data_IF_316107029348
#
_entry.id   IF_316107029348
#
_cell.length_a   1.000
_cell.length_b   1.000
_cell.length_c   1.000
_cell.angle_alpha   90.00
_cell.angle_beta   90.00
_cell.angle_gamma   90.00
#
_symmetry.space_group_name_H-M   'P 1'
#
loop_
_entity.id
_entity.type
_entity.pdbx_description
1 polymer ?
#
# COMPACT_ATOMS: atom_id res chain seq x y z
N UNK A 1 12.63 19.74 0.35
CA UNK A 1 11.63 20.44 1.35
C UNK A 1 12.51 21.02 2.70
N UNK A 2 12.14 21.83 3.60
CA UNK A 2 12.85 21.49 4.58
C UNK A 2 12.03 21.08 5.39
N UNK A 3 12.48 20.68 6.82
CA UNK A 3 11.64 20.51 7.55
C UNK A 3 10.74 21.68 8.49
N UNK A 4 9.08 20.63 8.66
CA UNK A 4 7.91 21.51 9.25
C UNK A 4 6.55 21.22 8.60
N UNK A 5 5.50 21.49 8.82
CA UNK A 5 4.47 20.87 8.57
C UNK A 5 3.84 21.67 7.57
N UNK A 6 3.23 20.90 6.06
CA UNK A 6 3.09 21.68 5.26
C UNK A 6 1.82 21.52 4.61
N UNK A 7 0.72 22.30 4.60
CA UNK A 7 -0.98 22.47 4.05
C UNK A 7 -0.59 21.53 2.38
N UNK A 8 -0.55 20.52 1.90
CA UNK A 8 -0.93 20.28 0.50
C UNK A 8 -2.57 20.26 -0.18
N UNK A 9 -2.60 20.97 -0.95
CA UNK A 9 -4.06 21.06 -1.55
C UNK A 9 -4.52 20.78 -3.23
N UNK A 10 -5.15 19.79 -3.01
CA UNK A 10 -5.45 19.07 -4.51
C UNK A 10 -6.59 19.67 -5.17
N UNK A 11 -6.93 19.34 -6.27
CA UNK A 11 -8.56 20.20 -6.87
C UNK A 11 -9.61 19.44 -6.04
N UNK A 12 -9.36 18.27 -5.16
CA UNK A 12 -10.47 17.60 -4.23
C UNK A 12 -10.52 17.88 -2.69
N UNK A 13 -8.96 17.88 -2.20
CA UNK A 13 -9.15 18.04 -0.79
C UNK A 13 -7.96 18.78 -0.77
N UNK A 14 -7.42 19.30 0.84
CA UNK A 14 -6.39 19.49 1.75
C UNK A 14 -6.19 18.84 2.80
N UNK A 15 -5.11 18.50 3.05
CA UNK A 15 -4.34 17.54 3.76
C UNK A 15 -2.75 18.12 4.77
N UNK A 16 -2.05 17.62 5.92
CA UNK A 16 -1.14 18.36 6.49
C UNK A 16 -0.20 16.77 6.78
N UNK A 17 0.85 17.24 5.82
CA UNK A 17 2.17 16.28 5.79
C UNK A 17 3.05 17.43 6.40
N UNK A 18 3.73 16.31 7.26
CA UNK A 18 4.71 16.76 8.43
C UNK A 18 6.11 15.92 8.01
N UNK A 19 7.40 16.68 7.74
CA UNK A 19 8.55 16.88 7.41
C UNK A 19 9.27 17.09 8.72
N UNK A 20 10.53 15.62 8.82
CA UNK A 20 11.24 15.71 10.18
C UNK A 20 12.69 15.50 9.42
N UNK A 21 13.55 16.11 9.49
CA UNK A 21 14.26 15.72 8.96
C UNK A 21 15.74 15.52 10.27
N UNK A 22 16.20 14.15 10.42
CA UNK A 22 17.91 13.83 11.47
C UNK A 22 18.20 12.12 10.73
N UNK A 23 19.52 12.90 11.65
CA UNK A 23 21.17 11.74 10.79
C UNK A 23 20.60 11.38 9.19
N UNK A 24 20.19 12.63 8.30
CA UNK A 24 20.59 12.55 7.15
C UNK A 24 19.31 11.99 6.34
N UNK A 25 17.81 12.04 7.36
CA UNK A 25 16.77 10.58 6.75
C UNK A 25 15.82 11.70 6.88
N UNK A 26 15.18 12.08 5.79
CA UNK A 26 13.56 12.80 5.87
C UNK A 26 12.38 11.57 6.12
N UNK A 27 12.12 11.61 7.39
CA UNK A 27 10.76 11.20 7.57
C UNK A 27 9.26 11.77 7.26
N UNK A 28 8.27 11.80 5.89
CA UNK A 28 7.23 12.56 5.90
C UNK A 28 6.08 11.77 6.57
N UNK A 29 5.42 12.01 7.53
CA UNK A 29 4.52 11.85 7.66
C UNK A 29 3.03 12.52 7.43
N UNK A 30 1.99 11.51 7.07
CA UNK A 30 0.54 12.41 6.63
C UNK A 30 -0.20 11.56 7.71
N UNK A 31 -1.60 12.14 8.51
CA UNK A 31 -2.40 12.37 9.62
C UNK A 31 -2.16 12.80 10.80
N UNK A 32 -3.16 13.12 11.68
CA UNK A 32 -3.02 13.72 12.75
C UNK A 32 -1.37 12.90 13.43
N UNK A 33 -0.26 13.44 13.98
CA UNK A 33 0.60 13.10 14.78
C UNK A 33 0.48 13.05 16.22
N UNK A 34 -1.09 13.67 16.73
CA UNK A 34 -1.48 13.80 17.95
C UNK A 34 -2.52 11.94 18.59
N UNK A 35 -2.57 11.44 17.50
CA UNK A 35 -3.15 10.32 17.71
C UNK A 35 -1.91 9.26 17.58
N UNK A 36 -2.29 8.32 19.38
CA UNK A 36 -1.72 7.72 19.77
C UNK A 36 -1.16 6.34 18.73
N UNK A 37 -1.59 5.98 17.98
CA UNK A 37 -1.68 4.76 16.62
C UNK A 37 -0.86 5.26 16.20
N UNK A 38 -0.23 6.38 16.24
CA UNK A 38 0.67 6.90 14.70
C UNK A 38 0.59 7.27 13.64
N UNK A 39 0.81 7.32 12.40
CA UNK A 39 0.76 8.41 11.38
C UNK A 39 0.12 7.22 10.31
N UNK A 40 -0.60 8.09 9.65
CA UNK A 40 -1.39 7.03 8.55
C UNK A 40 -1.09 6.75 7.25
N UNK A 41 0.15 7.25 7.05
CA UNK A 41 1.24 7.37 6.10
C UNK A 41 2.79 7.68 6.47
N UNK A 42 3.92 6.99 6.39
CA UNK A 42 4.85 6.84 6.85
C UNK A 42 5.78 6.71 5.67
N UNK A 43 6.87 7.71 5.62
CA UNK A 43 7.91 7.22 4.19
C UNK A 43 9.32 8.22 5.22
N UNK A 44 9.83 7.54 4.18
CA UNK A 44 11.50 7.59 4.41
C UNK A 44 12.63 7.39 3.44
N UNK A 45 13.35 8.84 3.67
CA UNK A 45 14.00 9.24 2.56
C UNK A 45 15.26 9.78 3.00
N UNK A 46 16.48 8.56 2.47
CA UNK A 46 17.72 8.70 3.41
C UNK A 46 18.81 9.86 1.69
N UNK A 47 19.05 10.60 2.56
CA UNK A 47 20.05 11.21 1.61
C UNK A 47 21.60 10.51 0.90
N UNK A 48 21.77 9.96 1.68
CA UNK A 48 22.79 8.56 1.37
C UNK A 48 22.88 7.75 0.44
N UNK A 49 21.21 7.47 0.42
CA UNK A 49 20.92 6.08 -1.05
C UNK A 49 19.51 6.84 -1.53
N UNK A 50 20.00 8.60 -2.40
CA UNK A 50 19.29 9.48 -2.98
C UNK A 50 18.02 9.27 -4.11
N UNK A 51 18.39 7.60 -4.51
CA UNK A 51 17.45 7.75 -5.81
C UNK A 51 16.36 6.95 -5.41
N UNK A 52 16.08 6.56 -3.88
CA UNK A 52 14.78 5.79 -3.70
C UNK A 52 14.30 6.31 -2.38
N UNK A 53 13.01 6.41 -2.14
CA UNK A 53 12.42 6.73 -0.65
C UNK A 53 11.51 5.16 -0.32
N UNK A 54 11.01 5.24 0.98
CA UNK A 54 10.81 3.76 1.56
C UNK A 54 9.07 4.19 2.09
N UNK A 55 8.09 3.62 1.85
CA UNK A 55 7.02 3.77 2.59
C UNK A 55 6.69 2.45 3.72
N UNK A 56 7.45 2.70 4.54
CA UNK A 56 7.30 2.43 5.81
C UNK A 56 5.54 1.65 6.18
N UNK A 57 4.78 2.60 6.63
CA UNK A 57 3.46 2.10 6.95
C UNK A 57 2.62 3.23 6.19
N UNK A 58 1.39 2.31 5.78
CA UNK A 58 0.18 3.20 5.49
C UNK A 58 -0.72 2.50 6.45
N UNK A 59 -1.63 2.80 6.80
CA UNK A 59 -3.22 2.47 7.52
C UNK A 59 -4.01 3.19 7.46
N UNK A 60 -4.93 2.29 7.01
CA UNK A 60 -6.51 3.01 6.51
C UNK A 60 -7.21 2.65 7.54
N UNK A 61 -7.14 3.82 8.99
CA UNK A 61 -7.64 3.92 10.12
C UNK A 61 -9.24 4.81 9.71
N UNK A 62 -10.18 5.33 9.76
CA UNK A 62 -11.41 5.99 10.13
C UNK A 62 -11.01 7.64 11.19
N UNK A 63 -9.97 7.08 11.77
CA UNK A 63 -9.00 8.19 12.18
C UNK A 63 -8.07 8.77 11.65
N UNK A 64 -7.44 8.40 10.52
CA UNK A 64 -6.98 8.59 9.22
C UNK A 64 -7.27 10.00 8.22
N UNK A 65 -9.12 10.07 8.69
CA UNK A 65 -9.45 10.42 7.65
C UNK A 65 -9.34 12.11 8.39
N UNK A 66 -9.12 13.02 8.14
CA UNK A 66 -9.12 14.28 8.75
C UNK A 66 -10.66 14.59 7.84
N UNK A 67 -11.19 14.29 6.75
CA UNK A 67 -12.26 14.74 5.90
C UNK A 67 -13.11 13.37 5.55
N UNK A 68 -14.31 13.32 5.72
CA UNK A 68 -14.82 12.00 5.29
C UNK A 68 -14.82 11.73 4.16
N UNK A 69 -14.43 12.77 3.07
CA UNK A 69 -13.94 12.04 1.69
C UNK A 69 -12.65 11.19 1.67
N UNK A 70 -11.98 11.88 2.49
CA UNK A 70 -10.83 9.85 2.50
C UNK A 70 -11.01 8.96 2.82
N UNK A 71 -12.40 8.54 3.18
CA UNK A 71 -12.89 7.27 4.30
C UNK A 71 -13.31 6.26 2.71
N UNK A 72 -13.39 7.13 1.54
CA UNK A 72 -14.09 6.50 0.09
C UNK A 72 -12.67 5.60 -0.12
N UNK A 73 -12.64 4.67 -1.00
CA UNK A 73 -11.68 3.78 -1.97
C UNK A 73 -10.80 4.64 -2.76
N UNK A 74 -11.29 5.89 -3.35
CA UNK A 74 -10.36 6.60 -4.10
C UNK A 74 -10.20 7.69 -3.51
N UNK A 75 -10.09 7.99 -2.07
CA UNK A 75 -9.66 8.93 -1.45
C UNK A 75 -8.23 8.75 -1.01
N UNK A 76 -7.84 7.25 -0.58
CA UNK A 76 -7.00 7.04 -0.17
C UNK A 76 -6.03 6.80 -1.10
N UNK A 77 -6.77 6.28 -2.46
CA UNK A 77 -5.74 6.44 -3.42
C UNK A 77 -5.39 7.87 -4.14
N UNK A 78 -5.78 8.67 -4.21
CA UNK A 78 -5.65 9.96 -4.21
C UNK A 78 -4.67 10.62 -3.61
N UNK A 79 -4.89 10.38 -2.14
CA UNK A 79 -3.81 11.03 -1.30
C UNK A 79 -2.60 9.89 -1.33
N UNK A 80 -2.12 8.80 -1.31
CA UNK A 80 -0.88 8.42 -1.36
C UNK A 80 -0.44 8.87 -3.04
N UNK A 81 -0.91 8.94 -4.48
CA UNK A 81 -0.58 9.37 -5.34
C UNK A 81 0.06 11.08 -5.12
N UNK A 82 -0.66 11.99 -4.26
CA UNK A 82 -0.87 13.50 -3.92
C UNK A 82 0.80 13.58 -3.05
N UNK A 83 1.20 12.66 -2.40
CA UNK A 83 2.14 12.73 -1.46
C UNK A 83 3.46 12.06 -1.96
N UNK A 84 2.99 11.19 -3.12
CA UNK A 84 4.53 10.75 -3.53
C UNK A 84 4.83 11.63 -4.97
N UNK A 85 3.55 12.18 -5.51
CA UNK A 85 4.09 13.17 -6.54
C UNK A 85 4.99 14.62 -5.72
N UNK A 86 4.19 14.98 -4.42
CA UNK A 86 5.00 16.10 -3.43
C UNK A 86 6.65 15.53 -3.18
N UNK A 87 6.91 14.69 -2.93
CA UNK A 87 8.14 13.61 -2.51
C UNK A 87 8.69 13.64 -4.25
N UNK A 88 8.40 13.41 -4.73
CA UNK A 88 9.43 13.58 -6.28
C UNK A 88 9.78 14.64 -6.81
N UNK A 89 8.43 15.67 -6.58
CA UNK A 89 9.15 17.28 -6.67
C UNK A 89 9.88 17.51 -5.33
N UNK A 90 9.99 17.26 -4.20
CA UNK A 90 11.20 17.56 -3.79
C UNK A 90 12.65 17.10 -3.70
N UNK A 91 12.68 15.88 -4.38
CA UNK A 91 13.67 15.20 -4.55
C UNK A 91 13.66 14.32 -5.79
N UNK A 92 13.95 15.19 -6.86
CA UNK A 92 13.94 14.42 -8.50
C UNK A 92 15.01 13.35 -8.39
N UNK A 93 15.83 13.08 -7.58
CA UNK A 93 16.69 12.06 -7.68
C UNK A 93 15.91 10.82 -7.64
N UNK A 94 15.00 10.93 -6.88
CA UNK A 94 13.95 9.26 -6.53
C UNK A 94 13.47 8.71 -7.85
N UNK A 95 13.93 7.60 -8.42
CA UNK A 95 13.62 6.65 -8.94
C UNK A 95 12.61 5.51 -9.04
N UNK A 96 12.35 5.02 -7.46
CA UNK A 96 11.92 4.14 -6.72
C UNK A 96 10.93 4.77 -5.68
N UNK A 97 9.78 3.92 -5.28
CA UNK A 97 9.09 3.82 -4.01
C UNK A 97 9.11 2.39 -3.59
N UNK A 98 10.16 2.04 -2.76
CA UNK A 98 9.79 1.08 -2.16
C UNK A 98 8.55 0.84 -1.04
N UNK A 99 8.29 -0.90 -1.20
CA UNK A 99 7.32 -1.05 -0.05
C UNK A 99 7.20 -2.72 0.49
N UNK A 100 6.56 -3.14 1.70
CA UNK A 100 6.13 -4.46 2.05
C UNK A 100 4.54 -4.40 1.95
N UNK A 101 3.93 -5.31 1.16
CA UNK A 101 3.16 -5.57 0.98
C UNK A 101 2.01 -6.02 2.41
N UNK A 102 1.91 -5.45 3.04
CA UNK A 102 1.22 -6.18 4.20
C UNK A 102 -0.04 -5.64 4.29
N UNK A 103 -0.96 -4.68 3.49
CA UNK A 103 -2.26 -4.74 3.34
C UNK A 103 -3.19 -5.81 3.67
N UNK A 104 -4.33 -5.05 4.52
CA UNK A 104 -5.63 -5.59 4.69
C UNK A 104 -7.07 -5.26 4.40
N UNK A 105 -7.63 -6.35 3.76
CA UNK A 105 -9.33 -5.68 4.24
C UNK A 105 -9.90 -6.43 5.52
N UNK A 106 -11.25 -5.85 6.10
CA UNK A 106 -11.77 -6.43 6.59
C UNK A 106 -12.67 -7.22 5.82
N UNK A 107 -12.97 -8.11 6.45
CA UNK A 107 -14.02 -9.45 5.70
C UNK A 107 -14.48 -10.27 7.11
N UNK A 108 -15.65 -10.15 7.43
CA UNK A 108 -16.47 -10.83 9.02
C UNK A 108 -15.76 -10.48 10.05
N UNK A 109 -15.09 -9.35 10.37
CA UNK A 109 -14.07 -9.32 11.83
C UNK A 109 -12.56 -9.80 11.64
N UNK A 110 -12.62 -10.37 10.12
CA UNK A 110 -11.17 -11.04 10.09
C UNK A 110 -10.11 -10.47 9.15
N UNK A 111 -9.29 -10.16 9.05
CA UNK A 111 -8.18 -9.32 8.55
C UNK A 111 -8.17 -10.42 6.76
N UNK A 112 -7.99 -10.09 5.94
CA UNK A 112 -7.48 -10.63 4.78
C UNK A 112 -6.53 -9.86 4.24
N UNK A 113 -5.03 -10.50 3.47
CA UNK A 113 -3.94 -9.73 3.07
C UNK A 113 -4.82 -9.31 1.81
N UNK A 114 -4.62 -7.73 1.28
CA UNK A 114 -5.54 -7.34 -0.14
C UNK A 114 -4.43 -8.02 -1.45
N UNK A 115 -2.90 -8.08 -1.11
CA UNK A 115 -2.17 -8.43 -2.31
C UNK A 115 -2.84 -9.55 -3.07
N UNK A 116 -3.24 -10.89 -2.63
CA UNK A 116 -3.34 -12.04 -3.07
C UNK A 116 -5.02 -12.39 -3.28
N UNK A 117 -5.71 -11.27 -2.39
CA UNK A 117 -7.15 -11.45 -2.67
C UNK A 117 -7.78 -10.58 -3.78
N UNK A 118 -6.99 -9.38 -3.71
CA UNK A 118 -7.32 -8.48 -4.94
C UNK A 118 -6.86 -9.33 -6.30
N UNK A 119 -5.75 -9.63 -6.45
CA UNK A 119 -5.00 -10.38 -7.38
C UNK A 119 -5.84 -11.51 -7.94
N UNK A 120 -6.41 -12.50 -7.28
CA UNK A 120 -7.03 -13.67 -7.66
C UNK A 120 -8.57 -13.34 -8.36
N UNK A 121 -9.27 -12.47 -7.49
CA UNK A 121 -10.59 -11.74 -7.92
C UNK A 121 -10.20 -10.49 -8.97
N UNK A 122 -9.43 -10.02 -9.68
CA UNK A 122 -9.23 -9.24 -10.10
C UNK A 122 -8.08 -8.97 -11.09
N UNK A 123 -7.07 -10.05 -11.28
CA UNK A 123 -6.14 -10.47 -12.04
C UNK A 123 -4.96 -9.61 -11.66
N UNK A 124 -5.09 -8.32 -11.06
CA UNK A 124 -4.19 -7.61 -10.61
C UNK A 124 -3.83 -7.24 -9.24
N UNK A 125 -2.98 -6.84 -8.47
CA UNK A 125 -2.74 -6.42 -7.05
C UNK A 125 -3.10 -4.74 -7.06
N UNK A 126 -4.08 -4.59 -6.03
CA UNK A 126 -4.41 -3.41 -5.45
C UNK A 126 -3.40 -2.20 -6.08
N UNK A 127 -1.84 -2.58 -5.76
CA UNK A 127 -0.90 -1.75 -6.08
C UNK A 127 -0.31 -1.76 -7.33
N UNK A 128 -0.42 -2.94 -8.09
CA UNK A 128 -0.53 -2.49 -9.50
C UNK A 128 -1.38 -1.99 -10.53
N UNK A 129 -2.25 -2.17 -9.94
CA UNK A 129 -3.76 -1.50 -10.56
C UNK A 129 -4.02 0.10 -10.50
N UNK A 130 -3.21 0.87 -8.94
CA UNK A 130 -3.73 2.28 -8.86
C UNK A 130 -2.30 2.64 -8.74
N UNK A 131 -1.04 2.01 -8.87
CA UNK A 131 0.09 2.69 -8.92
C UNK A 131 1.49 1.79 -10.10
N UNK A 132 1.00 1.59 -10.52
CA UNK A 132 2.05 0.88 -11.36
C UNK A 132 3.10 -0.24 -10.60
N UNK A 133 2.52 -0.61 -9.51
CA UNK A 133 4.09 -1.32 -8.66
C UNK A 133 3.76 -2.25 -9.20
N UNK A 134 5.94 -3.07 -9.04
CA UNK A 134 6.07 -4.11 -9.38
C UNK A 134 6.87 -4.68 -8.30
N UNK A 135 6.86 -6.13 -8.55
CA UNK A 135 7.98 -6.94 -7.40
C UNK A 135 8.80 -6.96 -7.85
N UNK A 136 9.63 -6.65 -6.54
CA UNK A 136 11.06 -6.15 -6.61
C UNK A 136 12.17 -7.31 -6.85
N UNK A 137 11.65 -8.44 -6.81
CA UNK A 137 12.73 -9.57 -7.43
C UNK A 137 12.17 -10.06 -8.86
N UNK A 138 12.90 -10.19 -9.79
CA UNK A 138 12.34 -10.25 -11.25
C UNK A 138 12.07 -11.66 -11.10
N UNK A 139 12.35 -12.52 -10.58
CA UNK A 139 11.77 -14.02 -10.41
C UNK A 139 10.12 -14.13 -10.12
N UNK A 140 9.93 -13.01 -9.25
CA UNK A 140 8.80 -13.10 -8.53
C UNK A 140 7.85 -12.34 -9.60
N UNK A 141 8.16 -11.63 -10.64
CA UNK A 141 7.53 -10.44 -11.39
C UNK A 141 7.29 -11.92 -12.76
N UNK A 142 8.04 -12.70 -12.93
CA UNK A 142 7.90 -13.83 -13.96
C UNK A 142 6.98 -14.80 -13.26
N UNK A 143 7.10 -15.59 -12.04
CA UNK A 143 6.12 -16.12 -11.85
C UNK A 143 4.51 -15.47 -11.22
N UNK A 144 4.30 -14.06 -11.08
CA UNK A 144 3.16 -13.29 -11.08
C UNK A 144 2.69 -13.07 -12.27
N UNK A 145 3.53 -13.48 -13.37
CA UNK A 145 2.66 -13.03 -14.84
C UNK A 145 2.29 -14.45 -14.98
N UNK A 146 3.22 -15.39 -15.12
CA UNK A 146 2.67 -17.43 -15.50
C UNK A 146 1.43 -17.42 -14.44
N UNK A 147 1.47 -16.96 -13.30
CA UNK A 147 0.35 -16.78 -11.54
C UNK A 147 -1.23 -16.33 -12.33
N UNK A 148 -0.81 -15.12 -13.50
CA UNK A 148 -1.96 -14.64 -13.96
C UNK A 148 -2.56 -15.39 -15.48
N UNK A 149 -1.43 -15.88 -15.78
CA UNK A 149 -2.24 -16.74 -16.91
C UNK A 149 -3.02 -17.88 -16.59
N UNK A 150 -2.47 -17.93 -15.83
CA UNK A 150 -2.74 -19.63 -15.06
C UNK A 150 -4.55 -18.90 -14.78
N UNK A 151 -4.36 -17.90 -13.72
CA UNK A 151 -5.85 -17.32 -13.06
C UNK A 151 -6.50 -17.44 -14.75
N UNK A 152 -6.47 -16.88 -15.64
CA UNK A 152 -7.53 -16.54 -17.20
C UNK A 152 -7.65 -18.09 -17.52
N UNK A 153 -7.05 -18.98 -17.25
CA UNK A 153 -7.28 -19.76 -17.92
C UNK A 153 -8.64 -21.20 -17.27
N UNK A 154 -9.05 -21.77 -18.00
CA UNK A 154 -10.31 -22.71 -17.35
C UNK A 154 -9.92 -23.26 -16.44
N UNK A 155 -10.63 -23.30 -15.42
CA UNK A 155 -10.36 -24.25 -13.81
C UNK A 155 -10.08 -25.95 -14.42
N UNK A 156 -8.91 -26.47 -13.99
CA UNK A 156 -8.82 -27.67 -14.11
C UNK A 156 -8.63 -28.34 -13.12
N UNK A 157 -8.64 -29.60 -12.57
CA UNK A 157 -8.81 -30.31 -11.10
C UNK A 157 -7.71 -30.83 -10.66
N UNK A 158 -7.82 -29.92 -9.25
CA UNK A 158 -6.14 -30.69 -8.38
C UNK A 158 -5.49 -29.45 -8.63
N UNK A 159 -5.48 -28.20 -9.59
CA UNK A 159 -4.50 -27.24 -9.31
C UNK A 159 -4.29 -26.36 -8.32
N UNK A 160 -5.38 -26.24 -7.53
CA UNK A 160 -5.48 -25.48 -6.26
C UNK A 160 -5.38 -26.53 -5.01
N UNK A 161 -5.75 -27.72 -5.11
CA UNK A 161 -5.88 -28.62 -4.43
C UNK A 161 -6.80 -28.52 -3.00
N UNK A 162 -8.18 -27.56 -3.57
CA UNK A 162 -9.43 -26.97 -2.82
C UNK A 162 -9.48 -28.08 -1.78
N UNK A 163 -10.33 -27.69 -0.46
CA UNK A 163 -10.74 -28.60 0.39
C UNK A 163 -12.37 -29.00 -0.81
N UNK A 164 -12.85 -30.64 -0.58
CA UNK A 164 -13.97 -31.13 -0.85
C UNK A 164 -15.05 -30.49 -1.33
N UNK A 165 -15.07 -29.31 -0.09
CA UNK A 165 -16.94 -28.39 0.33
C UNK A 165 -16.59 -27.56 -1.13
N UNK A 166 -15.14 -27.76 -1.70
CA UNK A 166 -15.43 -25.72 -2.81
C UNK A 166 -14.87 -26.34 -4.34
N UNK A 167 -15.26 -27.53 -4.43
CA UNK A 167 -14.77 -28.85 -5.51
C UNK A 167 -15.82 -28.48 -6.82
N UNK A 168 -16.42 -27.67 -7.09
CA UNK A 168 -17.43 -27.04 -8.32
C UNK A 168 -16.78 -26.31 -9.09
N UNK A 169 -15.73 -26.92 -9.52
CA UNK A 169 -14.94 -26.21 -11.02
C UNK A 169 -15.37 -26.01 -11.81
N UNK A 170 -16.46 -26.93 -12.43
CA UNK A 170 -16.82 -27.21 -13.70
C UNK A 170 -17.56 -26.62 -14.50
N UNK A 171 -17.62 -25.34 -13.86
CA UNK A 171 -18.92 -24.32 -14.23
C UNK A 171 -18.24 -23.01 -13.99
N UNK A 172 -17.22 -22.92 -14.54
CA UNK A 172 -16.37 -21.47 -14.83
C UNK A 172 -15.32 -21.48 -15.56
N UNK A 173 -15.61 -20.47 -16.97
CA UNK A 173 -14.33 -20.34 -17.94
C UNK A 173 -13.26 -20.12 -17.66
N UNK A 174 -13.28 -19.66 -16.04
CA UNK A 174 -11.66 -18.99 -15.29
C UNK A 174 -11.40 -19.34 -14.23
N UNK A 175 -10.56 -19.24 -13.74
CA UNK A 175 -9.85 -19.38 -12.30
C UNK A 175 -10.22 -17.99 -11.45
N UNK A 176 -10.81 -16.87 -12.44
CA UNK A 176 -10.92 -15.74 -11.98
C UNK A 176 -12.54 -15.77 -11.49
N UNK A 177 -13.45 -15.97 -12.68
CA UNK A 177 -14.55 -16.22 -12.23
C UNK A 177 -14.50 -17.10 -11.16
N UNK A 178 -14.28 -18.17 -10.88
CA UNK A 178 -14.23 -18.74 -9.46
C UNK A 178 -13.75 -18.57 -8.75
N UNK A 179 -12.72 -17.82 -8.31
CA UNK A 179 -12.37 -16.93 -7.38
C UNK A 179 -13.44 -15.66 -6.52
N UNK A 180 -13.99 -15.12 -7.57
CA UNK A 180 -14.82 -13.99 -7.35
C UNK A 180 -16.28 -14.41 -7.57
N UNK A 181 -17.08 -15.69 -7.60
CA UNK A 181 -17.95 -16.32 -7.45
C UNK A 181 -18.11 -16.41 -5.70
N UNK A 182 -16.64 -16.72 -5.09
CA UNK A 182 -16.45 -16.89 -3.54
C UNK A 182 -17.05 -15.71 -2.72
N UNK A 183 -17.76 -16.20 -1.57
CA UNK A 183 -17.75 -14.67 -0.42
C UNK A 183 -16.20 -14.83 -0.06
N UNK A 184 -16.23 -13.85 0.65
CA UNK A 184 -14.79 -13.37 1.30
C UNK A 184 -14.50 -14.31 2.42
N UNK A 185 -14.82 -14.48 3.48
CA UNK A 185 -14.72 -15.49 4.56
C UNK A 185 -14.04 -17.16 3.46
N UNK A 186 -14.03 -17.75 2.55
CA UNK A 186 -13.60 -18.43 1.79
C UNK A 186 -11.97 -18.07 1.49
N UNK A 187 -11.60 -16.86 1.68
CA UNK A 187 -10.60 -16.40 1.86
C UNK A 187 -9.50 -16.70 3.03
N UNK A 188 -10.23 -16.69 4.23
CA UNK A 188 -9.82 -16.53 5.55
C UNK A 188 -9.35 -18.65 5.64
N UNK A 189 -9.90 -18.99 4.90
CA UNK A 189 -9.02 -20.26 4.71
C UNK A 189 -7.99 -20.63 4.81
N UNK A 190 -7.13 -20.87 5.36
CA UNK A 190 -5.90 -21.31 5.64
C UNK A 190 -5.29 -21.77 4.65
N UNK A 191 -5.70 -22.86 4.32
CA UNK A 191 -5.66 -24.14 3.26
C UNK A 191 -5.70 -23.59 1.75
N UNK A 192 -6.83 -22.24 1.51
CA UNK A 192 -6.62 -21.45 0.54
C UNK A 192 -5.58 -20.31 0.15
N UNK A 193 -5.48 -19.61 1.15
CA UNK A 193 -3.97 -18.85 1.29
C UNK A 193 -2.77 -19.84 0.69
N UNK A 194 -2.56 -21.17 1.73
CA UNK A 194 -1.54 -21.87 1.50
C UNK A 194 -1.38 -22.42 0.00
N UNK A 195 -2.33 -23.04 -0.41
CA UNK A 195 -2.57 -23.32 -2.06
C UNK A 195 -2.50 -22.09 -3.07
N UNK A 196 -2.98 -20.93 -2.83
CA UNK A 196 -2.48 -19.78 -3.95
C UNK A 196 -0.91 -19.74 -3.56
N UNK A 197 -0.32 -19.64 -2.70
CA UNK A 197 1.02 -19.52 -2.58
C UNK A 197 1.70 -20.18 -3.59
N UNK A 198 1.28 -21.58 -3.41
CA UNK A 198 1.88 -23.32 -3.59
C UNK A 198 1.98 -22.92 -4.97
N UNK A 199 0.70 -22.86 -5.34
CA UNK A 199 0.59 -22.76 -7.56
C UNK A 199 1.17 -21.58 -8.34
N UNK A 200 1.37 -20.25 -7.19
CA UNK A 200 1.88 -19.01 -7.74
C UNK A 200 3.57 -19.33 -7.60
N UNK A 201 3.97 -19.83 -6.57
CA UNK A 201 5.35 -19.89 -5.88
C UNK A 201 5.62 -18.82 -5.64
N UNK A 202 4.83 -17.63 -5.24
CA UNK A 202 4.77 -16.70 -4.75
C UNK A 202 4.50 -16.46 -3.27
N UNK A 203 5.18 -16.02 -1.76
CA UNK A 203 5.17 -15.71 -0.99
C UNK A 203 4.37 -14.01 -0.71
N UNK A 204 3.22 -14.09 -0.99
CA UNK A 204 2.59 -12.90 -1.06
C UNK A 204 3.05 -11.27 0.25
N UNK A 205 2.52 -12.18 1.52
CA UNK A 205 2.72 -11.15 2.48
C UNK A 205 4.32 -11.43 2.77
N UNK A 206 4.46 -9.87 3.20
CA UNK A 206 5.56 -9.40 3.04
C UNK A 206 6.73 -9.10 2.11
N UNK A 207 6.12 -9.46 0.72
CA UNK A 207 6.89 -9.43 -0.97
C UNK A 207 7.17 -7.89 -0.78
N UNK A 208 8.25 -7.89 -1.00
CA UNK A 208 8.87 -6.34 -1.29
C UNK A 208 8.66 -5.73 -2.66
N UNK A 209 8.08 -5.20 -2.69
CA UNK A 209 7.30 -3.75 -4.43
C UNK A 209 8.33 -2.75 -4.75
N UNK A 210 7.94 -2.27 -5.57
CA UNK A 210 8.37 -0.76 -5.78
C UNK A 210 7.34 -0.11 -6.98
N UNK A 211 7.04 1.00 -6.83
CA UNK A 211 6.10 1.68 -8.36
C UNK A 211 7.57 2.83 -8.51
N UNK A 212 7.73 2.90 -9.82
CA UNK A 212 8.77 3.48 -10.44
C UNK A 212 8.01 5.10 -10.78
N UNK A 213 9.04 5.56 -11.04
CA UNK A 213 9.14 7.12 -10.99
C UNK A 213 7.51 7.33 -12.17
N UNK A 214 8.17 6.98 -13.44
CA UNK A 214 7.55 6.76 -14.71
C UNK A 214 6.07 6.87 -14.46
N UNK A 215 5.21 5.49 -13.33
CA UNK A 215 4.34 5.59 -13.43
C UNK A 215 3.56 6.70 -12.50
N UNK A 216 4.38 7.01 -11.38
CA UNK A 216 4.12 8.86 -10.30
C UNK A 216 3.87 9.47 -11.22
N UNK A 217 4.81 9.88 -12.35
CA UNK A 217 4.65 11.04 -13.25
C UNK A 217 3.26 10.67 -14.00
N UNK A 218 2.36 9.56 -14.11
CA UNK A 218 1.73 9.55 -14.80
C UNK A 218 0.34 9.54 -14.15
N UNK A 219 0.30 9.64 -13.11
CA UNK A 219 -0.83 10.39 -12.26
C UNK A 219 -1.72 11.18 -12.24
N UNK A 220 -2.87 11.24 -12.09
CA UNK A 220 -3.98 12.03 -12.58
C UNK A 220 -4.17 12.91 -11.50
N UNK A 221 -3.49 12.86 -10.01
CA UNK A 221 -3.40 13.77 -9.19
C UNK A 221 -2.80 15.46 -9.38
N UNK A 222 -3.62 16.29 -9.09
CA UNK A 222 -2.85 17.68 -9.64
C UNK A 222 -3.17 18.37 -7.90
N UNK A 223 -1.76 18.70 -7.62
CA UNK A 223 -0.88 19.45 -6.43
C UNK A 223 -1.29 20.89 -7.36
N UNK A 224 -2.49 21.44 -6.71
CA UNK A 224 -2.37 22.65 -6.61
C UNK A 224 -2.01 23.94 -6.00
N UNK A 225 -1.67 23.37 -4.64
CA UNK A 225 -0.74 24.05 -3.85
C UNK A 225 0.43 23.22 -2.56
N UNK A 226 1.58 23.61 -2.47
CA UNK A 226 2.10 23.43 -1.39
C UNK A 226 2.37 24.65 -0.38
N UNK A 227 1.59 24.64 0.88
CA UNK A 227 2.27 25.85 1.96
C UNK A 227 2.90 25.31 3.20
N UNK A 228 3.75 26.38 3.78
CA UNK A 228 3.72 26.07 4.71
C UNK A 228 2.77 26.33 5.93
N UNK A 229 2.58 25.25 6.86
CA UNK A 229 1.44 25.69 7.75
C UNK A 229 2.06 26.32 8.98
N UNK A 230 1.18 27.15 9.37
CA UNK A 230 1.77 27.72 10.87
C UNK A 230 1.67 26.60 11.81
N UNK A 231 2.49 26.33 12.80
CA UNK A 231 3.15 25.60 14.04
C UNK A 231 1.51 25.60 14.56
N UNK A 232 0.61 24.46 15.06
CA UNK A 232 -0.30 24.78 15.68
C UNK A 232 -0.09 24.85 17.20
N UNK A 233 -0.63 26.30 17.34
CA UNK A 233 -0.69 26.90 18.79
C UNK A 233 -1.51 26.32 19.68
N UNK A 234 -1.19 25.25 20.47
CA UNK A 234 -2.22 24.69 21.28
C UNK A 234 -1.53 23.78 21.50
N UNK A 235 -0.47 22.88 21.47
CA UNK A 235 -0.04 21.80 21.90
C UNK A 235 1.16 21.83 22.48
N UNK A 236 1.01 22.09 24.69
CA UNK A 236 2.94 22.00 25.22
C UNK A 236 3.43 21.27 24.05
N UNK A 237 4.96 21.81 24.38
CA UNK A 237 5.98 21.29 24.12
C UNK A 237 6.36 19.98 24.60
N UNK A 238 6.00 19.05 23.90
CA UNK A 238 6.05 17.54 24.14
C UNK A 238 7.53 17.40 23.41
N UNK A 239 8.95 17.14 24.52
CA UNK A 239 9.58 16.94 24.32
C UNK A 239 9.95 15.36 23.77
N UNK A 240 9.92 15.09 22.90
CA UNK A 240 9.84 13.54 22.29
C UNK A 240 11.51 12.80 23.02
N UNK A 241 10.73 12.11 24.14
CA UNK A 241 11.97 11.53 24.92
C UNK A 241 12.06 10.19 24.20
N UNK A 242 13.01 9.96 23.63
CA UNK A 242 13.19 8.42 22.63
C UNK A 242 13.50 7.40 24.05
N UNK A 243 12.22 6.57 24.79
CA UNK A 243 12.65 5.80 25.56
C UNK A 243 13.34 4.63 24.34
N UNK A 244 14.98 4.50 24.33
CA UNK A 244 15.70 3.99 24.11
C UNK A 244 15.64 2.47 25.15
N UNK A 245 14.71 1.51 24.61
CA UNK A 245 14.74 0.33 25.11
C UNK A 245 16.00 -0.28 24.38
N UNK A 246 17.47 -0.20 25.43
CA UNK A 246 18.40 -1.29 25.46
C UNK A 246 17.77 -1.85 26.87
N UNK A 247 17.31 -3.21 26.65
CA UNK A 247 18.06 -4.57 27.22
C UNK A 247 17.22 -5.62 27.13
N UNK A 248 17.96 -6.45 26.27
CA UNK A 248 18.42 -8.19 26.42
C UNK A 248 17.56 -8.55 25.09
#
# INVERSE_FOLDING_TARGET
>A
MKEGSYKVSTTKYSFIMDVIYYNNVYTIKYGDALNRDGPCMDLTYDTTTPTSIKLESLQYDARCSIDKLLQRKEGTRDMIQSILKVCLNAFPSIKRVFFNDVSAIQCNGINLFLSYFYLVNHGQTWYEKYFGAKMRKKQNRERLKEFKELLASKPAPNVFRLPRLYNSEDNYNTWYEYFNSKPCDFFQDVDIKKSIERVSGIRFVYSEWYIPQKAINEYTTEIVSIKKAKPFVGAGERHFVRKTNQNF
#
